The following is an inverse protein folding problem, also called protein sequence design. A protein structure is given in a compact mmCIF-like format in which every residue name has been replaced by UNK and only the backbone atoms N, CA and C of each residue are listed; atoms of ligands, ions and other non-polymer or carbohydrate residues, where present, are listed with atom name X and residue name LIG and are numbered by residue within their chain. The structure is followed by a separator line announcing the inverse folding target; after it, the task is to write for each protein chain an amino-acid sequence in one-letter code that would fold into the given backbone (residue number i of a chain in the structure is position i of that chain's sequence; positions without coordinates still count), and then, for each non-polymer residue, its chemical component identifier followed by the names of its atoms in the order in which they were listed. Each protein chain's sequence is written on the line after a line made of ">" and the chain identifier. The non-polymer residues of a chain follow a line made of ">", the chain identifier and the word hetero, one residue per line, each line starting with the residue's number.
data_IF_070883987326
#
_entry.id   IF_070883987326
#
_cell.length_a   1.000
_cell.length_b   1.000
_cell.length_c   1.000
_cell.angle_alpha   90.00
_cell.angle_beta   90.00
_cell.angle_gamma   90.00
#
_symmetry.space_group_name_H-M   'P 1'
#
loop_
_entity.id
_entity.type
_entity.pdbx_description
1 polymer ?
#
# COMPACT_ATOMS: atom_id res chain seq x y z
N UNK A 1 -11.14 -2.43 -2.62
CA UNK A 1 -11.36 -4.12 -2.97
C UNK A 1 -10.43 -4.92 -2.89
N UNK A 2 -10.28 -5.38 -1.47
CA UNK A 2 -8.81 -6.64 -0.88
C UNK A 2 -9.00 -7.78 -0.63
N UNK A 3 -8.08 -8.49 -0.81
CA UNK A 3 -8.09 -9.89 -0.47
C UNK A 3 -8.55 -10.32 1.06
N UNK A 4 -9.12 -10.82 1.72
CA UNK A 4 -9.97 -11.45 3.12
C UNK A 4 -8.44 -11.72 3.66
N UNK A 5 -7.73 -12.42 3.14
CA UNK A 5 -6.42 -13.01 4.04
C UNK A 5 -5.48 -11.95 3.90
N UNK A 6 -5.28 -10.60 3.04
CA UNK A 6 -4.72 -9.63 3.31
C UNK A 6 -4.98 -8.06 3.36
N UNK A 7 -6.38 -8.60 4.21
CA UNK A 7 -7.14 -7.04 4.50
C UNK A 7 -6.77 -5.94 5.45
N UNK A 8 -5.80 -6.86 6.17
CA UNK A 8 -5.05 -5.66 7.33
C UNK A 8 -6.06 -5.57 8.27
N UNK A 9 -6.16 -4.40 8.63
CA UNK A 9 -6.97 -4.16 9.76
C UNK A 9 -8.31 -3.53 9.33
N UNK A 10 -8.89 -4.09 7.83
CA UNK A 10 -10.15 -4.16 7.50
C UNK A 10 -10.95 -4.63 8.01
N UNK A 11 -12.06 -4.18 8.35
CA UNK A 11 -13.24 -5.33 8.67
C UNK A 11 -13.96 -6.07 7.38
N UNK A 12 -13.84 -7.30 7.47
CA UNK A 12 -14.17 -8.42 6.35
C UNK A 12 -15.57 -7.81 5.82
N UNK A 13 -16.79 -7.39 6.56
CA UNK A 13 -17.60 -7.30 5.99
C UNK A 13 -17.88 -6.11 4.92
N UNK A 14 -16.74 -5.42 5.21
CA UNK A 14 -16.83 -4.19 4.31
C UNK A 14 -15.75 -4.06 3.08
N UNK A 15 -15.64 -5.24 2.84
CA UNK A 15 -14.60 -6.01 1.48
C UNK A 15 -14.97 -6.49 0.52
N UNK A 16 -15.57 -5.73 -0.57
CA UNK A 16 -16.58 -5.93 -1.88
C UNK A 16 -15.57 -6.23 -2.62
N UNK A 17 -16.42 -7.22 -3.42
CA UNK A 17 -15.53 -7.44 -5.18
C UNK A 17 -15.64 -6.46 -5.95
N UNK A 18 -14.28 -6.37 -6.67
CA UNK A 18 -14.41 -4.85 -7.36
C UNK A 18 -15.10 -5.05 -8.60
N UNK A 19 -16.03 -4.27 -8.90
CA UNK A 19 -17.00 -4.28 -10.04
C UNK A 19 -16.91 -2.67 -10.90
N UNK A 20 -17.18 -2.64 -12.22
CA UNK A 20 -17.38 -1.68 -12.87
C UNK A 20 -18.35 -1.18 -12.55
N UNK A 21 -19.41 -1.80 -12.13
CA UNK A 21 -21.26 -0.57 -11.92
C UNK A 21 -20.51 0.02 -10.38
N UNK A 22 -20.10 -0.78 -9.50
CA UNK A 22 -19.93 -0.27 -8.10
C UNK A 22 -18.74 0.90 -7.95
N UNK A 23 -18.06 0.66 -8.59
CA UNK A 23 -16.73 2.14 -9.25
C UNK A 23 -17.59 3.17 -9.78
N UNK A 24 -18.86 2.93 -10.69
CA UNK A 24 -19.26 4.09 -11.55
C UNK A 24 -19.89 4.94 -10.41
N UNK A 25 -20.78 3.90 -9.68
CA UNK A 25 -21.58 4.50 -8.32
C UNK A 25 -21.01 5.25 -7.14
N UNK A 26 -19.65 4.95 -7.13
CA UNK A 26 -18.58 5.53 -5.89
C UNK A 26 -18.22 6.85 -7.09
N UNK A 27 -17.61 6.50 -7.89
CA UNK A 27 -17.53 7.75 -9.08
C UNK A 27 -18.64 8.92 -8.98
N UNK A 28 -19.37 9.05 -9.64
CA UNK A 28 -20.94 9.70 -9.34
C UNK A 28 -20.86 10.05 -8.22
N UNK A 29 -20.54 9.87 -7.30
CA UNK A 29 -21.18 10.27 -5.54
C UNK A 29 -19.45 10.66 -5.52
N UNK A 30 -18.62 10.47 -5.78
CA UNK A 30 -17.69 11.61 -5.61
C UNK A 30 -17.41 12.77 -6.60
N UNK A 31 -18.41 13.01 -7.62
CA UNK A 31 -18.46 13.87 -8.41
C UNK A 31 -17.22 14.15 -9.58
N UNK A 32 -17.04 12.75 -9.87
CA UNK A 32 -15.50 12.30 -10.55
C UNK A 32 -14.27 12.80 -10.26
N UNK A 33 -14.30 12.54 -8.90
CA UNK A 33 -13.26 12.96 -7.97
C UNK A 33 -12.14 11.85 -7.36
N UNK A 34 -12.37 10.47 -7.78
CA UNK A 34 -11.72 9.37 -7.89
C UNK A 34 -10.60 9.70 -8.65
N UNK A 35 -9.02 9.41 -8.21
CA UNK A 35 -8.15 9.19 -8.89
C UNK A 35 -6.82 8.15 -9.00
N UNK A 36 -7.78 7.74 -7.71
CA UNK A 36 -6.65 6.60 -7.39
C UNK A 36 -7.65 5.75 -6.84
N UNK A 37 -7.10 3.90 -7.33
CA UNK A 37 -7.87 2.98 -6.48
C UNK A 37 -6.92 2.46 -5.92
N UNK A 38 -6.72 1.57 -4.92
CA UNK A 38 -6.14 -0.11 -4.40
C UNK A 38 -7.47 -1.29 -4.51
N UNK A 39 -6.55 -2.18 -4.90
CA UNK A 39 -7.03 -3.49 -5.53
C UNK A 39 -6.72 -4.23 -5.21
N UNK A 40 -7.08 -5.71 -4.67
CA UNK A 40 -6.50 -6.62 -5.49
C UNK A 40 -6.97 -7.61 -6.91
N UNK A 41 -5.69 -8.05 -7.73
CA UNK A 41 -6.21 -8.36 -9.08
C UNK A 41 -6.77 -9.23 -9.51
N UNK A 42 -6.47 -10.42 -8.58
CA UNK A 42 -6.76 -11.71 -8.57
C UNK A 42 -8.42 -12.25 -8.23
N UNK A 43 -8.90 -10.91 -7.91
CA UNK A 43 -10.43 -10.66 -7.86
C UNK A 43 -11.20 -9.79 -8.73
N UNK A 44 -10.58 -9.58 -9.50
CA UNK A 44 -11.09 -8.55 -10.67
C UNK A 44 -11.22 -9.42 -11.94
N UNK A 45 -12.41 -9.70 -12.56
CA UNK A 45 -12.42 -11.18 -13.59
C UNK A 45 -12.00 -10.31 -14.68
N UNK A 46 -11.24 -11.18 -15.38
CA UNK A 46 -10.89 -10.47 -17.03
C UNK A 46 -10.02 -9.55 -17.03
N UNK A 47 -9.70 -8.45 -15.47
CA UNK A 47 -9.32 -7.43 -15.69
C UNK A 47 -10.04 -5.70 -15.72
N UNK A 48 -11.66 -6.22 -15.88
CA UNK A 48 -12.48 -5.46 -16.44
C UNK A 48 -12.55 -3.90 -15.82
N UNK A 49 -11.98 -3.84 -14.15
CA UNK A 49 -12.32 -2.90 -13.28
C UNK A 49 -11.09 -2.11 -13.45
N UNK A 50 -9.74 -2.97 -13.80
CA UNK A 50 -8.55 -2.30 -14.25
C UNK A 50 -8.84 -1.55 -15.23
N UNK A 51 -9.04 -2.65 -16.60
CA UNK A 51 -8.69 -1.88 -17.68
C UNK A 51 -10.00 -0.51 -18.06
N UNK A 52 -11.28 -0.62 -17.13
CA UNK A 52 -12.23 0.78 -16.98
C UNK A 52 -11.40 1.80 -15.66
N UNK A 53 -10.66 1.86 -15.22
CA UNK A 53 -10.66 2.74 -14.63
C UNK A 53 -9.06 3.14 -15.16
N UNK A 54 -8.02 2.42 -15.81
CA UNK A 54 -6.92 2.98 -16.80
C UNK A 54 -7.74 3.75 -17.65
N UNK A 55 -8.46 3.42 -18.57
CA UNK A 55 -9.07 4.25 -19.39
C UNK A 55 -9.81 5.55 -19.14
N UNK A 56 -10.19 5.44 -17.90
CA UNK A 56 -10.99 7.01 -17.64
C UNK A 56 -9.91 7.71 -16.43
N UNK A 57 -8.61 7.88 -16.71
CA UNK A 57 -7.72 8.41 -16.14
C UNK A 57 -7.74 8.38 -14.65
N UNK A 58 -8.25 6.80 -14.14
CA UNK A 58 -8.07 6.55 -12.20
C UNK A 58 -6.76 5.77 -12.48
N UNK A 59 -5.86 5.83 -11.59
CA UNK A 59 -4.78 4.97 -11.24
C UNK A 59 -4.87 3.74 -10.93
N UNK A 60 -5.05 3.19 -10.91
CA UNK A 60 -4.94 1.13 -10.31
C UNK A 60 -3.81 0.83 -9.56
N UNK A 61 -3.91 0.78 -8.23
CA UNK A 61 -2.64 -0.13 -7.25
C UNK A 61 -2.52 -0.97 -7.37
N UNK A 62 -1.96 -2.08 -7.30
CA UNK A 62 -2.12 -3.22 -6.80
C UNK A 62 -1.63 -3.46 -5.18
N UNK A 63 -2.72 -3.89 -4.09
CA UNK A 63 -2.34 -4.14 -3.00
C UNK A 63 -3.34 -4.71 -2.10
N UNK A 64 -3.19 -5.25 -1.06
CA UNK A 64 -3.94 -6.38 0.06
C UNK A 64 -3.97 -7.63 -0.76
N UNK A 65 -3.28 -7.91 -1.43
CA UNK A 65 -3.78 -9.06 -2.50
C UNK A 65 -2.67 -10.65 -2.27
N UNK A 66 -3.32 -11.67 -2.69
CA UNK A 66 -2.62 -12.96 -2.82
C UNK A 66 -2.06 -12.90 -4.02
N UNK A 67 -2.05 -11.89 -4.62
CA UNK A 67 -1.72 -12.39 -6.31
C UNK A 67 -0.65 -13.09 -6.58
N UNK A 68 -0.29 -14.03 -7.43
CA UNK A 68 1.27 -14.69 -7.73
C UNK A 68 1.99 -13.35 -8.58
N UNK A 69 3.04 -13.87 -9.26
CA UNK A 69 3.98 -12.80 -10.13
C UNK A 69 3.02 -12.69 -11.26
N UNK A 70 2.92 -13.80 -11.57
CA UNK A 70 1.86 -13.93 -13.36
C UNK A 70 0.89 -13.24 -12.74
N UNK A 71 -0.30 -12.91 -12.44
CA UNK A 71 -1.33 -12.80 -12.05
C UNK A 71 -0.84 -10.80 -11.98
N UNK A 72 0.04 -10.25 -10.89
CA UNK A 72 0.10 -9.04 -10.92
C UNK A 72 1.01 -8.79 -12.03
N UNK A 73 1.47 -9.54 -12.87
CA UNK A 73 2.08 -9.13 -14.16
C UNK A 73 0.87 -8.26 -15.21
N UNK A 74 -0.29 -9.35 -15.12
CA UNK A 74 -1.54 -9.38 -15.93
C UNK A 74 -2.26 -8.37 -15.30
N UNK A 75 -2.19 -7.68 -14.34
CA UNK A 75 -2.91 -6.75 -13.72
C UNK A 75 -1.92 -5.21 -14.41
N UNK A 76 -0.46 -5.58 -14.45
CA UNK A 76 0.20 -4.18 -14.96
C UNK A 76 -0.06 -4.05 -16.57
N UNK A 77 -0.19 -5.23 -17.36
CA UNK A 77 -0.43 -5.42 -18.72
C UNK A 77 -1.81 -5.12 -18.83
N UNK A 78 -2.97 -5.20 -18.09
CA UNK A 78 -4.08 -4.18 -17.96
C UNK A 78 -4.37 -2.90 -17.67
N UNK A 79 -3.11 -2.17 -17.10
CA UNK A 79 -3.47 -0.70 -16.95
C UNK A 79 -2.80 -0.10 -15.31
N UNK A 80 -2.75 -1.59 -14.89
CA UNK A 80 -2.25 -1.13 -13.26
C UNK A 80 -0.89 -0.59 -13.51
N UNK A 81 -0.50 0.63 -12.70
CA UNK A 81 0.43 1.45 -12.72
C UNK A 81 1.35 1.68 -11.45
N UNK A 82 0.62 1.23 -10.32
CA UNK A 82 1.60 1.13 -8.86
C UNK A 82 1.18 -0.30 -8.25
N UNK A 83 1.59 -0.11 -7.12
CA UNK A 83 1.33 -0.94 -5.60
C UNK A 83 1.66 -0.35 -4.16
N UNK A 84 0.91 -0.84 -4.11
CA UNK A 84 -0.16 0.16 -2.53
C UNK A 84 1.20 -0.42 -1.30
N UNK A 85 1.70 0.24 -0.80
CA UNK A 85 2.51 -0.12 0.64
C UNK A 85 3.38 -1.61 0.48
N UNK A 86 4.51 -1.18 -0.37
CA UNK A 86 5.37 -2.46 -0.98
C UNK A 86 5.60 -3.59 0.41
N UNK A 87 5.52 -5.08 0.41
CA UNK A 87 5.90 -5.57 1.36
C UNK A 87 4.93 -5.96 2.41
N UNK A 88 3.74 -4.75 2.83
CA UNK A 88 2.85 -5.08 3.60
C UNK A 88 1.41 -5.35 2.90
N UNK A 89 0.52 -6.23 3.33
CA UNK A 89 -0.64 -7.02 3.13
C UNK A 89 -0.44 -7.74 1.39
N UNK A 90 0.64 -8.00 0.97
CA UNK A 90 0.90 -8.55 -0.07
C UNK A 90 1.51 -9.90 -0.09
N UNK A 91 1.82 -11.01 -0.70
CA UNK A 91 2.29 -12.18 -0.98
C UNK A 91 4.10 -11.77 -1.14
N UNK A 92 4.95 -12.15 -0.41
CA UNK A 92 6.24 -11.71 -0.03
C UNK A 92 6.77 -12.69 -0.64
N UNK A 93 7.68 -12.24 -1.28
CA UNK A 93 9.14 -12.54 -2.23
C UNK A 93 9.59 -13.77 -1.85
N UNK A 94 9.46 -14.59 -2.69
CA UNK A 94 10.57 -16.01 -2.79
C UNK A 94 11.03 -16.26 -3.71
N UNK A 95 12.47 -16.83 -4.22
CA UNK A 95 12.72 -17.05 -5.22
C UNK A 95 12.32 -17.90 -6.24
N UNK A 96 11.62 -18.69 -5.58
CA UNK A 96 11.01 -19.53 -6.76
C UNK A 96 9.39 -19.43 -7.13
N UNK A 97 8.59 -18.39 -6.06
CA UNK A 97 7.35 -17.84 -6.01
C UNK A 97 7.39 -16.36 -5.70
N UNK A 98 8.28 -15.64 -6.62
CA UNK A 98 8.34 -13.62 -6.42
C UNK A 98 7.22 -13.17 -5.70
N UNK A 99 5.79 -13.76 -6.40
CA UNK A 99 4.58 -13.05 -5.75
C UNK A 99 4.71 -11.55 -6.07
N UNK A 100 3.63 -10.56 -5.25
CA UNK A 100 3.22 -9.40 -5.64
C UNK A 100 4.56 -8.65 -5.36
N UNK A 101 5.34 -8.24 -3.96
CA UNK A 101 6.55 -8.28 -3.62
C UNK A 101 7.83 -8.03 -4.63
N UNK A 102 7.97 -9.41 -5.61
CA UNK A 102 8.74 -9.36 -6.47
C UNK A 102 8.45 -9.16 -7.71
N UNK A 103 7.69 -8.88 -8.23
CA UNK A 103 6.54 -7.80 -9.12
C UNK A 103 6.66 -6.09 -8.78
N UNK A 104 6.44 -6.17 -7.73
CA UNK A 104 6.89 -4.54 -7.21
C UNK A 104 8.52 -4.12 -7.14
N UNK A 105 9.57 -5.20 -7.14
CA UNK A 105 11.17 -5.12 -7.70
C UNK A 105 11.34 -5.47 -8.63
N UNK A 106 10.72 -6.08 -9.08
CA UNK A 106 11.53 -6.70 -10.90
C UNK A 106 11.09 -5.45 -12.26
N UNK A 107 9.72 -5.11 -11.87
CA UNK A 107 8.90 -4.46 -13.05
C UNK A 107 9.48 -2.77 -12.42
N UNK A 108 10.06 -2.32 -12.90
CA UNK A 108 10.59 -0.61 -12.81
C UNK A 108 9.78 0.50 -12.83
N UNK A 109 9.14 0.28 -14.38
CA UNK A 109 8.15 1.48 -14.86
C UNK A 109 6.76 1.45 -14.13
N UNK A 110 6.55 0.57 -13.32
CA UNK A 110 5.51 0.74 -12.27
C UNK A 110 5.77 1.36 -11.17
N UNK A 111 4.56 2.30 -10.44
CA UNK A 111 4.95 3.26 -9.30
C UNK A 111 5.09 2.20 -7.97
N UNK A 112 6.41 2.27 -6.73
CA UNK A 112 5.94 1.62 -5.86
C UNK A 112 5.85 2.53 -4.65
N UNK A 113 4.76 2.18 -3.55
CA UNK A 113 4.50 3.25 -2.15
C UNK A 113 4.74 2.53 -1.59
N UNK A 114 5.90 3.03 -0.38
CA UNK A 114 6.43 2.26 0.96
C UNK A 114 6.52 3.32 1.66
N UNK A 115 6.17 2.88 2.97
CA UNK A 115 5.74 3.57 4.26
C UNK A 115 7.46 3.05 4.92
N UNK A 116 8.17 4.47 4.94
CA UNK A 116 9.22 4.87 5.59
C UNK A 116 9.54 4.86 7.24
N UNK A 117 9.11 4.32 7.70
CA UNK A 117 8.92 4.54 9.15
C UNK A 117 10.03 3.01 10.00
N UNK A 118 10.52 2.50 9.26
CA UNK A 118 11.58 1.40 10.00
C UNK A 118 10.85 0.63 10.58
N UNK A 119 9.43 0.52 10.78
CA UNK A 119 8.44 -0.42 11.69
C UNK A 119 7.59 -1.54 10.82
N UNK A 120 7.17 -0.58 9.76
CA UNK A 120 6.35 -1.44 8.60
C UNK A 120 6.80 -2.34 7.74
N UNK A 121 8.34 -1.85 7.78
CA UNK A 121 9.19 -2.25 6.91
C UNK A 121 11.22 -2.13 7.27
N UNK A 122 11.70 -2.96 7.56
CA UNK A 122 12.88 -3.26 7.91
C UNK A 122 13.98 -2.11 7.10
N UNK A 123 14.90 -1.25 7.53
CA UNK A 123 15.64 -0.65 7.02
C UNK A 123 15.91 -1.11 5.60
N UNK A 124 16.47 -2.33 5.87
CA UNK A 124 17.52 -3.27 4.99
C UNK A 124 16.19 -3.35 3.55
N UNK A 125 14.83 -3.95 3.96
CA UNK A 125 14.07 -4.17 3.06
C UNK A 125 13.78 -2.56 2.31
N UNK A 126 13.37 -1.48 3.40
CA UNK A 126 13.32 -0.19 2.55
C UNK A 126 14.78 0.47 1.37
N UNK A 127 16.29 -0.29 1.92
CA UNK A 127 16.98 0.32 0.96
C UNK A 127 17.57 -1.00 -0.25
N UNK A 128 16.62 -2.08 0.19
CA UNK A 128 16.61 -2.93 -1.17
C UNK A 128 15.30 -2.44 -2.12
N UNK A 129 14.36 -2.01 -1.76
CA UNK A 129 12.86 -1.46 -2.57
C UNK A 129 13.92 0.19 -3.67
N UNK A 130 14.50 0.46 -2.43
CA UNK A 130 15.39 1.53 -3.37
C UNK A 130 16.07 1.27 -4.55
N UNK A 131 16.78 0.51 -4.19
CA UNK A 131 18.01 0.19 -5.48
C UNK A 131 17.08 -0.88 -6.46
N UNK A 132 16.16 -1.10 -6.32
CA UNK A 132 15.18 -1.95 -6.90
C UNK A 132 14.10 -1.18 -8.17
N UNK A 133 13.78 -0.07 -7.48
CA UNK A 133 12.86 0.89 -8.33
C UNK A 133 13.19 1.79 -8.43
N UNK A 134 14.53 2.10 -8.25
CA UNK A 134 15.07 4.05 -8.18
C UNK A 134 13.91 4.65 -7.97
N UNK A 135 14.55 6.14 -7.83
CA UNK A 135 14.16 7.40 -7.20
C UNK A 135 12.83 7.97 -8.00
N UNK A 136 12.94 7.46 -9.40
CA UNK A 136 11.73 7.92 -10.61
C UNK A 136 10.56 6.91 -10.53
N UNK A 137 10.30 5.92 -9.49
CA UNK A 137 9.11 4.87 -9.38
C UNK A 137 9.08 4.57 -7.89
N UNK A 138 9.53 5.20 -6.86
CA UNK A 138 9.43 5.20 -5.74
C UNK A 138 8.48 6.41 -5.14
N UNK A 139 7.50 5.64 -4.72
CA UNK A 139 6.31 6.75 -3.79
C UNK A 139 6.48 6.75 -1.85
N UNK A 140 7.11 7.71 -1.13
CA UNK A 140 6.94 7.35 -0.29
C UNK A 140 5.73 7.84 0.43
N UNK A 141 5.11 7.00 1.45
CA UNK A 141 3.73 7.66 2.02
C UNK A 141 3.57 7.32 3.21
N UNK A 142 2.81 7.98 3.62
CA UNK A 142 2.17 7.68 5.69
C UNK A 142 1.72 7.00 6.08
N UNK A 143 0.74 6.33 5.29
CA UNK A 143 -0.62 5.63 5.54
C UNK A 143 -0.84 6.07 6.79
N UNK A 144 -0.84 7.39 7.25
CA UNK A 144 -1.23 7.88 8.65
C UNK A 144 -2.87 7.88 9.22
N UNK A 145 -2.67 7.36 10.50
CA UNK A 145 -4.39 7.31 11.14
C UNK A 145 -4.52 9.00 11.17
N UNK A 146 -6.14 9.02 11.48
CA UNK A 146 -6.34 10.14 12.16
C UNK A 146 -6.25 10.27 13.73
N UNK A 147 -5.92 8.88 14.44
CA UNK A 147 -5.14 9.11 15.47
C UNK A 147 -3.65 9.76 15.56
N UNK A 148 -3.10 10.02 14.57
CA UNK A 148 -1.91 10.52 14.50
C UNK A 148 -1.47 11.83 15.52
N UNK A 149 -0.67 11.61 16.18
CA UNK A 149 -0.43 13.00 17.41
C UNK A 149 -1.24 12.76 18.45
N UNK A 150 -2.07 11.57 18.51
CA UNK A 150 -2.80 11.16 19.82
C UNK A 150 -1.49 11.00 21.21
N UNK A 151 -1.98 10.94 21.80
CA UNK A 151 -1.36 10.32 22.96
C UNK A 151 -1.44 8.79 22.87
N UNK A 152 -0.42 8.43 23.42
CA UNK A 152 -0.75 6.93 23.50
C UNK A 152 -1.71 6.49 24.73
N UNK A 153 -2.31 5.51 25.09
CA UNK A 153 -3.18 5.01 25.81
C UNK A 153 -4.57 5.53 25.56
N UNK A 154 -4.57 6.34 24.35
CA UNK A 154 -6.43 6.89 24.19
C UNK A 154 -7.05 5.91 23.77
N UNK A 155 -8.33 5.83 23.55
CA UNK A 155 -9.69 5.43 23.23
C UNK A 155 -9.81 5.49 21.75
N UNK A 156 -8.72 4.78 20.50
CA UNK A 156 -9.08 5.25 19.51
C UNK A 156 -9.78 4.08 18.49
N UNK A 157 -10.21 4.26 17.20
CA UNK A 157 -11.04 3.07 16.56
C UNK A 157 -10.05 3.51 15.06
N UNK A 158 -10.37 2.81 14.07
CA UNK A 158 -10.04 2.12 12.56
C UNK A 158 -11.43 1.11 12.14
N UNK A 159 -12.17 2.30 11.16
CA UNK A 159 -13.09 0.88 10.76
C UNK A 159 -14.27 0.70 11.73
N UNK A 160 -14.32 1.00 13.06
CA UNK A 160 -15.31 0.88 13.82
C UNK A 160 -14.20 -0.71 14.69
N UNK A 161 -12.51 -0.70 14.25
CA UNK A 161 -12.13 -1.49 15.43
C UNK A 161 -11.05 -0.34 16.47
N UNK A 162 -11.34 -1.21 17.63
CA UNK A 162 -10.70 -0.65 18.48
C UNK A 162 -8.90 -0.60 18.34
N UNK A 163 -8.23 0.39 18.06
CA UNK A 163 -6.95 0.63 18.07
C UNK A 163 -5.91 1.00 19.06
N UNK A 164 -4.54 0.96 19.67
CA UNK A 164 -4.21 1.50 20.30
C UNK A 164 -2.83 2.04 20.11
N UNK A 165 -2.18 3.10 20.00
CA UNK A 165 -0.80 3.33 20.17
C UNK A 165 0.06 3.11 21.45
N UNK A 166 0.48 2.16 20.51
CA UNK A 166 2.22 1.62 21.80
C UNK A 166 3.13 2.98 22.15
N UNK A 167 3.81 2.67 22.86
CA UNK A 167 5.25 3.73 23.28
C UNK A 167 6.40 4.05 22.16
N UNK A 168 6.18 2.96 21.35
CA UNK A 168 7.13 2.62 19.66
C UNK A 168 6.14 3.72 18.86
N UNK A 169 5.32 4.07 19.37
CA UNK A 169 4.28 5.07 18.06
C UNK A 169 3.79 4.24 17.19
N UNK A 170 3.53 3.23 17.14
CA UNK A 170 2.98 1.85 15.96
C UNK A 170 1.64 1.86 16.83
N UNK A 171 0.49 1.79 15.44
CA UNK A 171 -0.59 1.58 15.70
C UNK A 171 -1.18 0.25 15.80
N UNK A 172 -1.76 -0.95 16.55
CA UNK A 172 -2.44 -2.04 16.39
C UNK A 172 -3.50 -2.11 16.45
N UNK A 173 -4.25 -3.04 16.00
CA UNK A 173 -5.47 -3.48 16.68
C UNK A 173 -5.60 -3.95 17.90
N UNK A 174 -6.26 -3.49 18.92
CA UNK A 174 -6.34 -3.60 20.08
C UNK A 174 -6.12 -5.14 20.37
N UNK A 175 -5.47 -5.23 21.29
CA UNK A 175 -5.18 -6.99 22.21
C UNK A 175 -4.43 -8.01 20.88
N UNK A 176 -3.89 -7.20 19.85
CA UNK A 176 -3.69 -8.14 18.74
C UNK A 176 -2.08 -7.41 18.07
N UNK A 177 -0.97 -8.03 17.53
CA UNK A 177 0.18 -7.58 17.13
C UNK A 177 -0.33 -7.26 15.73
N UNK A 178 -1.40 -6.79 15.08
CA UNK A 178 -1.54 -6.06 13.86
C UNK A 178 -1.70 -5.10 13.51
N UNK A 179 -0.31 -4.43 12.69
CA UNK A 179 -0.33 -3.27 12.47
C UNK A 179 -1.31 -2.50 11.62
N UNK A 180 -2.21 -1.38 12.65
CA UNK A 180 -3.57 -0.96 12.12
C UNK A 180 -3.19 0.79 11.50
N UNK A 181 -2.34 1.11 10.15
CA UNK A 181 -2.09 2.27 9.95
C UNK A 181 -0.88 2.48 10.95
N UNK A 182 -0.31 3.67 10.38
CA UNK A 182 0.76 4.52 10.75
C UNK A 182 0.67 5.73 11.71
N UNK A 183 1.80 6.27 12.56
CA UNK A 183 1.62 7.63 12.97
C UNK A 183 2.86 8.46 12.47
N UNK A 184 3.09 7.85 11.18
CA UNK A 184 4.54 8.29 10.38
C UNK A 184 3.89 10.15 10.35
N UNK A 185 4.98 10.55 10.44
CA UNK A 185 5.31 11.89 9.52
C UNK A 185 6.11 11.70 8.78
N UNK A 186 5.74 12.52 7.30
CA UNK A 186 6.89 11.95 6.01
C UNK A 186 7.79 12.64 6.28
N UNK A 187 8.17 13.88 7.08
CA UNK A 187 9.53 14.27 7.19
C UNK A 187 10.52 13.49 8.27
N UNK A 188 9.62 12.70 8.83
CA UNK A 188 10.51 11.58 9.86
C UNK A 188 11.14 10.57 8.98
N UNK A 189 9.89 10.31 7.76
CA UNK A 189 10.33 9.13 7.12
C UNK A 189 11.55 9.55 6.08
N UNK A 190 11.56 10.67 5.47
CA UNK A 190 12.65 11.15 4.73
C UNK A 190 13.79 11.29 5.93
N UNK A 191 13.91 11.38 7.11
CA UNK A 191 15.17 11.29 7.85
C UNK A 191 15.64 9.63 8.37
N UNK A 192 14.62 8.72 8.53
CA UNK A 192 14.72 7.65 8.54
C UNK A 192 15.55 7.10 7.37
N UNK A 193 15.22 7.65 6.05
CA UNK A 193 15.24 6.93 5.22
C UNK A 193 17.65 7.10 4.65
N UNK A 194 17.40 8.12 5.13
CA UNK A 194 18.65 9.05 4.80
C UNK A 194 19.49 8.60 5.54
N UNK A 195 18.95 8.95 6.90
CA UNK A 195 20.07 8.68 8.40
C UNK A 195 20.04 7.20 8.68
N UNK A 196 19.33 6.36 8.21
CA UNK A 196 19.43 5.24 9.18
C UNK A 196 19.49 3.78 8.16
N UNK A 197 18.59 4.15 6.86
CA UNK A 197 18.60 2.86 5.48
C UNK A 197 19.62 3.79 4.66
N UNK A 198 20.78 4.96 4.66
CA UNK A 198 21.22 4.73 4.21
C UNK A 198 20.78 5.40 2.12
N UNK A 199 19.93 5.65 1.82
CA UNK A 199 19.34 5.98 0.95
C UNK A 199 19.68 7.72 0.67
N UNK A 200 20.80 7.96 -0.40
CA UNK A 200 21.08 9.44 -0.66
C UNK A 200 19.82 10.46 -0.52
N UNK A 201 20.18 11.82 -0.13
CA UNK A 201 19.26 12.89 0.70
C UNK A 201 18.71 13.02 -0.97
N UNK A 202 19.41 13.12 -2.09
CA UNK A 202 18.67 13.30 -3.41
C UNK A 202 18.07 13.01 -3.57
N UNK A 203 18.06 11.20 -3.69
CA UNK A 203 17.15 10.68 -4.24
C UNK A 203 15.94 10.33 -2.82
N UNK A 204 16.29 10.24 -1.80
CA UNK A 204 14.91 10.68 -0.56
C UNK A 204 14.08 11.56 -0.86
N UNK A 205 14.12 12.42 -1.19
CA UNK A 205 13.83 13.95 -1.26
C UNK A 205 12.83 13.99 -2.71
N UNK A 206 13.15 12.93 -3.32
CA UNK A 206 12.11 12.95 -4.63
C UNK A 206 10.77 12.24 -4.09
N UNK A 207 10.94 11.30 -3.11
CA UNK A 207 9.87 10.76 -3.40
C UNK A 207 8.64 11.05 -2.19
N UNK A 208 8.77 12.72 -1.94
CA UNK A 208 8.24 12.93 -0.84
C UNK A 208 7.23 13.90 -1.52
#
# INVERSE_FOLDING_TARGET
>A
YKRQEYKGAQPPEAIAKPTVEQFKMYQEAAHGMIKYITMAPEHDPEFALTKYCSQNGVVVSMGHSSASYEQALMGIANGAMSMTHVYNGMTPYHHRKPGLVGTALRVRDIYGEIICDGCHSHLAALNNFFTAKGRDYSIMISDSLRAKHCPPGGNYELGGHPIEIGEDGLARLKGTDTIAGSTLNINKGLRILVEEAMVPFDAALNLS
#
